data_IF_369980646434
#
_entry.id   IF_369980646434
#
_cell.length_a   1.000
_cell.length_b   1.000
_cell.length_c   1.000
_cell.angle_alpha   90.00
_cell.angle_beta   90.00
_cell.angle_gamma   90.00
#
_symmetry.space_group_name_H-M   'P 1'
#
loop_
_entity.id
_entity.type
_entity.pdbx_description
1 polymer ?
#
# COMPACT_ATOMS: atom_id res chain seq x y z
N UNK A 1 9.03 11.40 -9.10
CA UNK A 1 9.08 12.74 -8.01
C UNK A 1 7.65 12.97 -7.51
N UNK A 2 6.70 13.37 -8.07
CA UNK A 2 5.19 13.66 -7.44
C UNK A 2 4.41 12.33 -7.27
N UNK A 3 4.50 11.34 -7.26
CA UNK A 3 3.83 10.35 -7.09
C UNK A 3 3.92 10.18 -5.63
N UNK A 4 4.14 10.97 -4.90
CA UNK A 4 4.41 10.98 -3.46
C UNK A 4 3.26 12.01 -2.27
N UNK A 5 3.06 12.77 -3.91
CA UNK A 5 2.06 13.92 -3.07
C UNK A 5 0.90 13.87 -4.05
N UNK A 6 0.78 13.27 -4.75
CA UNK A 6 -0.86 13.03 -5.40
C UNK A 6 -1.15 11.54 -6.19
N UNK A 7 -1.92 11.44 -5.67
CA UNK A 7 -2.66 9.95 -5.74
C UNK A 7 -2.97 9.58 -6.67
N UNK A 8 -3.05 8.40 -7.60
CA UNK A 8 -3.45 7.57 -8.91
C UNK A 8 -2.34 7.65 -9.77
N UNK A 9 -3.02 7.31 -11.08
CA UNK A 9 -1.74 6.68 -11.93
C UNK A 9 -0.74 7.71 -12.21
N UNK A 10 0.36 7.46 -11.92
CA UNK A 10 1.77 8.45 -12.39
C UNK A 10 1.52 8.49 -13.52
N UNK A 11 1.28 8.07 -14.60
CA UNK A 11 1.35 8.21 -16.15
C UNK A 11 0.08 9.70 -16.66
N UNK A 12 -0.54 9.38 -16.00
CA UNK A 12 -1.82 10.22 -16.17
C UNK A 12 -1.59 11.72 -15.02
N UNK A 13 -1.22 11.71 -13.73
CA UNK A 13 -0.66 12.65 -13.40
C UNK A 13 0.31 13.47 -13.96
N UNK A 14 1.40 12.47 -14.40
CA UNK A 14 2.75 13.40 -14.92
C UNK A 14 2.03 14.27 -16.27
N UNK A 15 0.80 13.30 -16.95
CA UNK A 15 0.90 14.08 -17.84
C UNK A 15 -0.05 15.43 -17.78
N UNK A 16 -0.82 15.28 -16.86
CA UNK A 16 -1.86 16.96 -16.63
C UNK A 16 -0.46 17.83 -16.06
N UNK A 17 0.42 17.10 -14.94
CA UNK A 17 1.40 18.42 -14.34
C UNK A 17 1.92 18.81 -15.67
N UNK A 18 2.46 18.27 -16.38
CA UNK A 18 3.72 18.58 -17.53
C UNK A 18 2.77 19.64 -18.39
N UNK A 19 1.41 19.62 -18.89
CA UNK A 19 0.38 20.21 -19.77
C UNK A 19 0.11 21.46 -19.09
N UNK A 20 -0.01 21.41 -17.58
CA UNK A 20 -0.03 22.69 -16.68
C UNK A 20 0.76 23.78 -16.75
N UNK A 21 2.48 23.13 -16.81
CA UNK A 21 3.72 23.88 -17.33
C UNK A 21 4.04 23.81 -18.56
N UNK A 22 3.23 23.94 -19.86
CA UNK A 22 2.98 24.20 -20.90
C UNK A 22 3.98 23.35 -21.60
N UNK A 23 4.37 22.39 -21.57
CA UNK A 23 5.15 20.77 -21.88
C UNK A 23 4.33 20.66 -23.24
N UNK A 24 5.26 20.13 -24.62
CA UNK A 24 4.29 20.07 -25.88
C UNK A 24 3.40 19.00 -25.78
N UNK A 25 2.66 19.21 -26.65
CA UNK A 25 1.44 17.86 -26.42
C UNK A 25 1.53 16.64 -26.66
N UNK A 26 2.85 16.51 -27.36
CA UNK A 26 3.24 15.07 -27.90
C UNK A 26 4.08 14.65 -26.78
N UNK A 27 4.97 15.09 -26.20
CA UNK A 27 5.45 14.67 -24.79
C UNK A 27 4.47 14.37 -23.61
N UNK A 28 3.59 15.40 -23.59
CA UNK A 28 2.27 14.82 -22.47
C UNK A 28 1.95 13.36 -23.02
N UNK A 29 1.67 13.48 -24.00
CA UNK A 29 0.93 12.08 -24.55
C UNK A 29 1.83 10.80 -24.29
N UNK A 30 3.34 10.84 -24.71
CA UNK A 30 4.45 9.89 -24.51
C UNK A 30 4.17 9.81 -23.09
N UNK A 31 3.91 10.74 -22.00
CA UNK A 31 4.22 10.10 -20.80
C UNK A 31 2.47 9.84 -20.16
N UNK A 32 1.24 10.14 -20.90
CA UNK A 32 0.06 9.56 -20.61
C UNK A 32 -0.36 7.94 -20.92
N UNK A 33 0.68 7.95 -22.16
CA UNK A 33 0.75 6.24 -22.67
C UNK A 33 1.62 5.27 -22.27
N UNK A 34 2.74 5.77 -21.25
CA UNK A 34 3.93 5.02 -21.57
C UNK A 34 3.72 3.50 -20.90
N UNK A 35 2.60 3.26 -20.59
CA UNK A 35 2.17 2.21 -19.80
C UNK A 35 1.13 1.48 -20.80
N UNK A 36 0.43 1.97 -21.56
CA UNK A 36 -0.50 1.34 -22.32
C UNK A 36 -0.31 0.65 -22.81
N UNK A 37 -1.12 -1.01 -23.32
CA UNK A 37 -1.17 -1.61 -24.25
C UNK A 37 -0.76 -1.16 -25.68
N UNK A 38 -1.89 -0.21 -25.72
CA UNK A 38 -1.58 0.26 -27.03
C UNK A 38 -1.08 1.91 -27.36
N UNK A 39 0.08 2.18 -27.71
CA UNK A 39 0.59 3.42 -27.73
C UNK A 39 0.73 4.18 -29.06
N UNK A 40 0.35 5.27 -29.57
CA UNK A 40 -0.70 5.79 -30.39
C UNK A 40 0.97 6.25 -31.16
N UNK A 41 2.17 6.41 -30.64
CA UNK A 41 3.30 6.81 -31.52
C UNK A 41 4.39 6.10 -31.19
N UNK A 42 5.16 6.41 -32.23
CA UNK A 42 6.85 5.51 -31.52
C UNK A 42 7.70 5.92 -30.80
N UNK A 43 7.65 7.27 -30.52
CA UNK A 43 8.34 7.48 -29.28
C UNK A 43 7.48 7.51 -28.31
N UNK A 44 5.87 7.10 -27.93
CA UNK A 44 5.61 6.43 -26.69
C UNK A 44 6.07 5.25 -26.29
N UNK A 45 6.37 4.39 -27.15
CA UNK A 45 7.15 3.36 -27.48
C UNK A 45 8.72 3.07 -27.10
N UNK A 46 9.31 4.24 -27.09
CA UNK A 46 10.57 4.53 -27.09
C UNK A 46 10.84 4.87 -25.29
N UNK A 47 9.65 5.87 -24.51
CA UNK A 47 9.95 6.15 -23.45
C UNK A 47 9.15 5.08 -22.36
N UNK A 48 8.52 3.90 -23.18
CA UNK A 48 8.50 2.75 -22.53
C UNK A 48 9.25 1.96 -21.84
N UNK A 49 10.00 1.94 -23.49
CA UNK A 49 11.78 0.92 -23.07
C UNK A 49 12.40 1.85 -22.28
N UNK A 50 12.97 2.94 -22.09
CA UNK A 50 13.51 3.52 -21.37
C UNK A 50 13.08 3.60 -19.56
N UNK A 51 11.94 3.63 -19.89
CA UNK A 51 11.25 3.85 -18.56
C UNK A 51 11.37 2.15 -18.02
N UNK A 52 11.33 1.33 -18.60
CA UNK A 52 11.44 -0.23 -18.61
C UNK A 52 12.44 -0.55 -17.76
N UNK A 53 13.72 -0.16 -18.31
CA UNK A 53 15.21 -0.10 -18.62
C UNK A 53 15.63 0.68 -17.04
N UNK A 54 15.41 1.45 -16.87
CA UNK A 54 15.42 2.67 -16.06
C UNK A 54 15.03 2.12 -14.81
N UNK A 55 13.83 1.16 -15.09
CA UNK A 55 13.15 0.75 -13.59
C UNK A 55 14.21 -1.13 -12.97
N UNK A 56 14.73 -1.28 -14.19
CA UNK A 56 15.63 -2.72 -14.11
C UNK A 56 17.24 -2.41 -13.69
N UNK A 57 17.11 -1.30 -13.18
CA UNK A 57 18.55 -0.84 -12.44
C UNK A 57 19.17 -0.89 -11.18
N UNK A 58 19.80 -1.53 -10.76
CA UNK A 58 20.06 -1.87 -9.46
C UNK A 58 19.94 -0.47 -8.69
N UNK A 59 18.88 -0.22 -7.41
CA UNK A 59 19.09 0.48 -6.75
C UNK A 59 17.40 1.38 -7.21
N UNK A 60 17.39 1.60 -8.73
CA UNK A 60 15.89 2.21 -8.96
C UNK A 60 14.88 2.39 -8.28
N UNK A 61 14.59 0.65 -7.32
CA UNK A 61 12.84 0.88 -6.97
C UNK A 61 13.70 0.86 -5.13
N UNK A 62 14.93 1.40 -4.43
CA UNK A 62 15.12 1.92 -3.32
C UNK A 62 13.74 2.58 -2.72
N UNK A 63 12.96 3.46 -3.61
CA UNK A 63 12.41 4.26 -2.57
C UNK A 63 11.00 3.79 -2.74
N UNK A 64 10.49 2.61 -3.56
CA UNK A 64 9.68 1.80 -3.56
C UNK A 64 10.21 0.86 -2.34
N UNK A 65 10.69 0.20 -1.87
CA UNK A 65 10.97 -0.61 -1.24
C UNK A 65 10.81 -0.02 0.37
N UNK A 66 11.52 1.52 0.49
CA UNK A 66 11.49 2.66 1.47
C UNK A 66 9.82 2.39 1.93
N UNK A 67 9.36 2.76 1.03
CA UNK A 67 7.98 3.26 1.30
C UNK A 67 6.80 2.17 1.38
N UNK A 68 7.48 1.22 0.78
CA UNK A 68 6.92 -0.29 1.29
C UNK A 68 6.93 -0.35 2.84
N UNK A 69 7.83 -0.35 3.21
CA UNK A 69 8.09 -0.54 4.54
C UNK A 69 7.58 0.12 5.49
N UNK A 70 7.54 1.54 4.65
CA UNK A 70 7.10 2.45 5.89
C UNK A 70 5.10 2.48 5.85
N UNK A 71 5.08 1.86 4.52
CA UNK A 71 3.20 2.03 4.98
C UNK A 71 2.92 0.07 5.62
N UNK A 72 3.78 -1.07 5.88
CA UNK A 72 3.56 -1.66 6.43
C UNK A 72 3.92 -1.41 7.79
N UNK A 73 4.90 -0.61 8.46
CA UNK A 73 4.84 0.20 9.86
C UNK A 73 3.72 0.68 9.99
N UNK A 74 3.26 1.86 9.45
CA UNK A 74 1.89 2.60 9.38
C UNK A 74 0.75 1.89 10.22
N UNK A 75 0.98 0.67 9.16
CA UNK A 75 -0.72 -0.78 9.31
C UNK A 75 -0.68 -0.76 10.66
N UNK A 76 0.33 -1.39 11.12
CA UNK A 76 1.32 -1.71 12.29
C UNK A 76 1.03 -1.18 13.42
N UNK A 77 1.18 0.34 13.24
CA UNK A 77 1.07 0.99 14.15
C UNK A 77 -0.45 1.53 14.72
N UNK A 78 -1.33 1.57 13.45
CA UNK A 78 -3.14 1.74 14.14
C UNK A 78 -3.47 0.84 14.51
N UNK A 79 -3.21 -0.62 14.11
CA UNK A 79 -3.53 -1.96 14.67
C UNK A 79 -2.91 -2.01 15.96
N UNK A 80 -2.04 -1.65 16.65
CA UNK A 80 -0.99 -1.73 18.13
C UNK A 80 -1.71 -0.55 18.91
N UNK A 81 -2.14 0.33 18.32
CA UNK A 81 -2.84 1.96 18.87
C UNK A 81 -4.17 1.29 20.19
N UNK A 82 -4.58 0.00 19.52
CA UNK A 82 -5.95 -0.12 20.39
C UNK A 82 -5.73 -1.01 21.68
N UNK A 83 -6.28 -1.09 22.59
CA UNK A 83 -6.25 -1.63 23.77
C UNK A 83 -6.40 -2.84 23.58
N UNK A 84 -5.93 -4.28 24.48
CA UNK A 84 -5.87 -5.24 24.15
C UNK A 84 -5.13 -5.86 23.03
N UNK A 85 -4.82 -4.86 22.33
CA UNK A 85 -3.93 -5.49 21.30
C UNK A 85 -2.78 -6.20 22.19
N UNK A 86 -1.95 -8.00 21.93
CA UNK A 86 -0.76 -8.33 22.25
C UNK A 86 0.10 -7.79 21.27
N UNK A 87 -0.23 -7.97 20.05
CA UNK A 87 0.90 -8.17 18.52
C UNK A 87 0.14 -7.66 17.43
N UNK A 88 0.18 -7.20 16.41
CA UNK A 88 0.00 -7.02 15.27
C UNK A 88 1.10 -7.03 14.05
N UNK A 89 0.38 -7.66 13.02
CA UNK A 89 1.57 -7.97 11.60
C UNK A 89 0.68 -7.61 10.47
N UNK A 90 1.21 -6.73 9.76
CA UNK A 90 0.80 -6.22 8.34
C UNK A 90 1.59 -7.79 7.42
N UNK A 91 0.95 -8.35 6.93
CA UNK A 91 1.02 -9.73 6.20
C UNK A 91 0.82 -9.40 4.18
N UNK A 92 0.87 -10.53 3.49
CA UNK A 92 0.85 -10.57 2.20
C UNK A 92 0.71 -8.86 1.57
N UNK A 93 1.79 -8.59 1.83
CA UNK A 93 2.52 -7.47 1.59
C UNK A 93 1.77 -6.16 1.67
N UNK A 94 1.30 -5.97 2.89
CA UNK A 94 0.21 -4.99 3.60
C UNK A 94 -1.25 -4.97 2.95
N UNK A 95 -1.55 -6.33 2.61
CA UNK A 95 -3.27 -6.67 1.74
C UNK A 95 -3.54 -7.10 3.37
N UNK A 96 -2.82 -7.46 4.46
CA UNK A 96 -3.95 -8.28 5.80
C UNK A 96 -2.99 -7.90 6.83
N UNK A 97 -3.96 -7.20 7.68
CA UNK A 97 -3.63 -7.33 9.27
C UNK A 97 -3.88 -7.84 9.97
N UNK A 98 -3.40 -8.81 10.67
CA UNK A 98 -3.31 -9.91 11.50
C UNK A 98 -2.79 -8.92 12.97
N UNK A 99 -4.05 -9.25 14.20
CA UNK A 99 -4.32 -8.48 15.28
C UNK A 99 -4.54 -9.53 16.04
N UNK A 100 -2.88 -10.03 16.88
CA UNK A 100 -3.53 -10.65 18.60
C UNK A 100 -3.75 -9.74 19.50
N UNK A 101 -4.80 -10.33 20.27
CA UNK A 101 -5.47 -9.48 20.96
C UNK A 101 -5.74 -10.38 22.63
N UNK A 102 -5.59 -10.13 23.65
CA UNK A 102 -5.49 -11.12 25.05
C UNK A 102 -7.33 -11.54 25.46
N UNK A 103 -7.49 -12.64 25.51
CA UNK A 103 -8.10 -13.26 24.87
C UNK A 103 -9.32 -12.92 26.65
N UNK A 104 -8.51 -12.83 27.42
CA UNK A 104 -9.19 -12.75 28.92
C UNK A 104 -9.51 -11.35 28.66
N UNK A 105 -9.07 -10.06 27.92
CA UNK A 105 -9.90 -8.81 28.34
C UNK A 105 -10.23 -8.43 26.87
N UNK A 106 -10.51 -8.97 25.97
CA UNK A 106 -11.17 -8.73 24.80
C UNK A 106 -12.08 -10.22 24.26
N UNK A 107 -13.50 -10.25 24.67
CA UNK A 107 -14.71 -11.16 24.43
C UNK A 107 -14.81 -11.08 22.66
N UNK A 108 -15.89 -11.76 21.79
CA UNK A 108 -16.23 -11.96 20.74
C UNK A 108 -16.57 -10.69 20.56
N UNK A 109 -17.40 -10.07 20.97
CA UNK A 109 -18.44 -8.78 20.46
C UNK A 109 -17.22 -7.74 20.34
N UNK A 110 -16.55 -7.88 21.55
CA UNK A 110 -15.21 -6.69 21.69
C UNK A 110 -14.28 -6.93 20.85
N UNK A 111 -13.92 -7.83 20.06
CA UNK A 111 -12.43 -8.63 19.10
C UNK A 111 -13.70 -8.03 17.63
N UNK A 112 -15.24 -8.48 17.37
CA UNK A 112 -16.21 -7.79 16.26
C UNK A 112 -15.88 -6.27 16.20
N UNK A 113 -15.97 -6.10 17.19
CA UNK A 113 -16.31 -4.28 17.18
C UNK A 113 -14.89 -3.55 16.91
N UNK A 114 -13.59 -4.04 17.39
CA UNK A 114 -12.41 -3.49 17.01
C UNK A 114 -12.07 -3.68 15.82
N UNK A 115 -12.29 -4.77 14.95
CA UNK A 115 -11.95 -5.11 13.75
C UNK A 115 -13.01 -4.32 12.81
N UNK A 116 -14.14 -3.36 13.33
CA UNK A 116 -14.57 -2.59 12.62
C UNK A 116 -14.05 -0.69 12.75
N UNK A 117 -13.56 -0.78 13.87
CA UNK A 117 -12.61 0.34 14.26
C UNK A 117 -11.69 0.79 13.66
N UNK A 118 -10.57 -0.81 13.56
CA UNK A 118 -9.14 -0.40 12.78
C UNK A 118 -9.53 -0.39 11.38
N UNK A 119 -10.39 -1.23 10.48
CA UNK A 119 -11.21 -0.86 9.26
C UNK A 119 -11.41 0.81 8.93
N UNK A 120 -12.09 0.91 10.15
CA UNK A 120 -12.33 2.82 9.87
C UNK A 120 -11.22 3.46 10.05
N UNK A 121 -10.58 3.47 11.20
CA UNK A 121 -9.18 4.14 11.60
C UNK A 121 -7.88 4.02 10.06
N UNK A 122 -7.79 2.67 9.39
CA UNK A 122 -6.96 2.32 8.66
C UNK A 122 -7.50 3.51 7.24
N UNK A 123 -8.85 3.42 6.86
CA UNK A 123 -9.56 4.26 6.01
C UNK A 123 -9.14 5.85 6.32
N UNK A 124 -9.57 6.38 7.35
CA UNK A 124 -9.52 7.69 8.04
C UNK A 124 -8.02 8.04 7.29
N UNK A 125 -7.08 7.05 7.77
CA UNK A 125 -5.51 7.59 8.13
C UNK A 125 -4.49 7.39 7.33
N UNK A 126 -4.85 6.32 6.38
CA UNK A 126 -4.01 5.69 5.62
C UNK A 126 -4.40 5.98 3.91
N UNK A 127 -4.01 6.14 2.97
CA UNK A 127 -3.82 5.62 1.81
C UNK A 127 -3.56 4.33 1.25
N UNK A 128 -3.97 3.53 0.66
CA UNK A 128 -3.33 2.05 -0.05
C UNK A 128 -4.79 1.66 -1.15
N UNK A 129 -4.21 1.15 -2.15
CA UNK A 129 -4.14 0.68 -3.23
C UNK A 129 -5.34 -0.65 -2.88
N UNK A 130 -6.54 -0.66 -3.33
CA UNK A 130 -7.37 -1.99 -2.88
C UNK A 130 -8.13 -2.13 -1.65
N UNK A 131 -8.19 -3.41 -1.68
CA UNK A 131 -8.27 -3.80 0.13
C UNK A 131 -7.45 -4.18 0.74
N UNK A 132 -7.88 -3.75 2.13
CA UNK A 132 -7.17 -4.33 3.34
C UNK A 132 -8.00 -5.57 4.00
N UNK A 133 -7.33 -6.65 4.15
CA UNK A 133 -8.31 -7.63 5.41
C UNK A 133 -7.54 -7.24 6.28
N UNK A 134 -8.87 -7.02 7.48
CA UNK A 134 -8.37 -7.10 8.91
C UNK A 134 -9.20 -8.32 9.42
N UNK A 135 -7.78 -9.00 10.23
CA UNK A 135 -8.17 -9.80 10.73
C UNK A 135 -7.84 -9.99 12.68
N UNK A 136 -8.60 -10.45 13.88
CA UNK A 136 -8.84 -9.71 15.19
C UNK A 136 -8.87 -11.77 15.41
N UNK A 137 -7.38 -12.11 15.97
CA UNK A 137 -7.36 -13.19 16.55
C UNK A 137 -7.54 -13.29 17.99
N UNK A 138 -8.18 -14.21 18.57
CA UNK A 138 -8.45 -14.26 19.95
C UNK A 138 -8.06 -16.29 20.06
N UNK A 139 -6.82 -16.09 20.51
CA UNK A 139 -6.28 -17.43 21.09
C UNK A 139 -5.82 -17.84 22.41
N UNK A 140 -6.56 -18.72 22.60
CA UNK A 140 -5.82 -19.71 23.99
C UNK A 140 -5.39 -21.39 23.91
N UNK A 141 -4.06 -21.29 24.27
CA UNK A 141 -3.44 -22.58 24.37
C UNK A 141 -3.22 -23.19 25.52
N UNK A 142 -3.10 -24.33 26.16
CA UNK A 142 -3.08 -25.35 26.62
C UNK A 142 -1.89 -26.31 26.26
N UNK A 143 -0.81 -26.06 26.53
CA UNK A 143 -0.04 -27.25 26.72
C UNK A 143 0.52 -28.06 27.85
N UNK A 144 0.64 -29.40 27.13
CA UNK A 144 0.84 -30.37 28.58
C UNK A 144 1.94 -31.37 27.88
N UNK A 145 2.98 -31.83 28.78
CA UNK A 145 4.28 -32.76 28.01
C UNK A 145 3.80 -34.08 28.28
N UNK A 146 3.65 -34.80 27.52
CA UNK A 146 3.71 -36.32 28.44
C UNK A 146 5.27 -36.54 28.09
N UNK A 147 5.47 -37.60 29.56
CA UNK A 147 6.78 -37.77 29.39
C UNK A 147 6.86 -39.69 29.50
#
# INVERSE_FOLDING_TARGET
ALTHEVEGPHAEIGAEVAAKHNVAAKVCLCIAEHHDDVMSSPESFVVSAADAISAARPGSRKDTVENYIKRLEALEEVGRAFDGVEKCYAIQAGREVRIMVQPETIDDVAASKMARDIVKKIEDTLVYPGQIKVTVIRESRTVEYAR
#
